data_IF_259301269205
#
_entry.id   IF_259301269205
#
_cell.length_a   1.000
_cell.length_b   1.000
_cell.length_c   1.000
_cell.angle_alpha   90.00
_cell.angle_beta   90.00
_cell.angle_gamma   90.00
#
_symmetry.space_group_name_H-M   'P 1'
#
loop_
_entity.id
_entity.type
_entity.pdbx_description
1 polymer ?
#
# COMPACT_ATOMS: atom_id res chain seq x y z
N UNK A 1 20.61 -11.24 -2.36
CA UNK A 1 19.34 -10.58 -1.88
C UNK A 1 19.01 -9.76 -1.87
N UNK A 2 19.36 -8.49 -2.02
CA UNK A 2 19.17 -7.09 -2.25
C UNK A 2 18.63 -6.75 -3.95
N UNK A 3 19.51 -7.34 -4.93
CA UNK A 3 19.36 -6.97 -6.14
C UNK A 3 17.74 -8.30 -6.73
N UNK A 4 17.90 -9.17 -5.94
CA UNK A 4 16.35 -9.91 -6.12
C UNK A 4 14.74 -9.62 -5.46
N UNK A 5 15.40 -8.66 -4.40
CA UNK A 5 14.46 -8.13 -4.27
C UNK A 5 13.61 -6.72 -5.00
N UNK A 6 14.93 -6.42 -5.56
CA UNK A 6 14.77 -4.66 -6.34
C UNK A 6 14.12 -5.85 -7.77
N UNK A 7 14.47 -6.67 -8.10
CA UNK A 7 13.61 -7.34 -9.35
C UNK A 7 12.14 -7.47 -8.85
N UNK A 8 11.78 -8.41 -7.63
CA UNK A 8 10.55 -8.37 -7.18
C UNK A 8 9.65 -6.81 -7.31
N UNK A 9 10.21 -5.60 -6.38
CA UNK A 9 10.18 -4.22 -6.72
C UNK A 9 9.47 -4.09 -8.25
N UNK A 10 10.43 -4.16 -8.90
CA UNK A 10 10.35 -3.82 -10.60
C UNK A 10 9.19 -4.50 -11.26
N UNK A 11 9.24 -5.80 -10.71
CA UNK A 11 8.07 -6.35 -11.12
C UNK A 11 6.97 -6.13 -10.91
N UNK A 12 6.80 -5.59 -9.53
CA UNK A 12 5.54 -5.42 -9.18
C UNK A 12 4.29 -4.27 -10.22
N UNK A 13 3.55 -4.96 -10.91
CA UNK A 13 2.57 -4.10 -11.83
C UNK A 13 1.50 -2.96 -10.90
N UNK A 14 1.23 -3.47 -10.00
CA UNK A 14 0.98 -2.51 -8.91
C UNK A 14 1.52 -0.96 -8.29
N UNK A 15 2.62 -0.85 -8.43
CA UNK A 15 3.38 0.42 -7.88
C UNK A 15 3.62 1.14 -9.17
N UNK A 16 3.74 2.01 -8.72
CA UNK A 16 4.07 3.71 -9.55
C UNK A 16 5.33 3.47 -9.72
N UNK A 17 6.42 4.12 -10.80
CA UNK A 17 7.59 4.50 -10.71
C UNK A 17 8.11 4.89 -9.78
N UNK A 18 7.43 6.24 -8.90
CA UNK A 18 7.92 6.70 -7.70
C UNK A 18 7.74 5.64 -6.58
N UNK A 19 6.88 4.49 -6.76
CA UNK A 19 6.74 4.02 -5.63
C UNK A 19 8.06 3.09 -5.40
N UNK A 20 8.25 2.32 -6.84
CA UNK A 20 9.34 1.64 -6.69
C UNK A 20 10.74 2.13 -6.92
N UNK A 21 10.83 3.61 -7.06
CA UNK A 21 12.02 3.91 -6.85
C UNK A 21 12.25 4.43 -5.60
N UNK A 22 11.59 4.57 -4.46
CA UNK A 22 11.47 4.55 -3.09
C UNK A 22 11.80 3.68 -2.67
N UNK A 23 11.18 2.23 -2.74
CA UNK A 23 11.44 1.02 -2.47
C UNK A 23 12.69 0.62 -3.04
N UNK A 24 13.14 0.60 -3.85
CA UNK A 24 14.56 0.26 -4.54
C UNK A 24 15.46 1.16 -3.66
N UNK A 25 15.62 2.81 -3.77
CA UNK A 25 16.45 3.00 -2.30
C UNK A 25 16.51 2.81 -1.53
N UNK A 26 15.47 2.09 -0.58
CA UNK A 26 15.34 2.00 0.87
C UNK A 26 15.73 0.72 1.09
N UNK A 27 16.03 -0.21 -0.45
CA UNK A 27 16.70 -1.84 -0.08
C UNK A 27 18.37 -1.50 -0.82
N UNK A 28 18.59 -0.22 -1.03
CA UNK A 28 20.31 0.29 -1.05
C UNK A 28 20.60 0.59 0.39
N UNK A 29 19.74 1.59 1.18
CA UNK A 29 20.07 2.00 1.59
C UNK A 29 20.11 0.95 3.26
N UNK A 30 19.49 0.02 2.87
CA UNK A 30 19.49 -1.34 4.08
C UNK A 30 21.12 -1.90 3.66
N UNK A 31 21.02 -2.64 2.67
CA UNK A 31 22.02 -3.27 2.06
C UNK A 31 23.44 -2.17 2.58
N UNK A 32 23.68 -1.02 2.17
CA UNK A 32 24.81 0.04 2.32
C UNK A 32 25.15 0.06 3.90
N UNK A 33 24.60 -0.05 4.53
CA UNK A 33 24.22 -0.02 6.61
C UNK A 33 24.63 -1.47 6.79
N UNK A 34 24.19 -2.51 6.48
CA UNK A 34 25.27 -3.75 6.88
C UNK A 34 26.18 -4.04 6.21
N UNK A 35 26.46 -3.55 4.90
CA UNK A 35 27.68 -3.56 4.86
C UNK A 35 29.46 -2.61 5.61
N UNK A 36 28.15 -1.59 6.18
CA UNK A 36 29.25 -0.34 6.94
C UNK A 36 29.43 -1.35 8.06
N UNK A 37 28.26 -2.03 9.02
CA UNK A 37 28.35 -2.51 9.97
C UNK A 37 28.84 -3.65 10.31
N UNK A 38 29.39 -4.65 9.56
CA UNK A 38 30.21 -5.50 9.06
C UNK A 38 31.83 -4.96 8.53
N UNK A 39 31.62 -3.99 8.13
CA UNK A 39 33.17 -3.47 7.55
C UNK A 39 33.94 -2.78 9.39
N UNK A 40 32.66 -2.58 10.25
CA UNK A 40 32.75 -1.53 10.85
C UNK A 40 32.67 -2.95 12.86
N UNK A 41 32.79 -4.44 12.15
CA UNK A 41 33.15 -5.48 13.18
C UNK A 41 34.36 -5.14 13.56
N UNK A 42 34.54 -5.98 15.17
CA UNK A 42 36.10 -5.94 15.80
C UNK A 42 36.05 -7.74 15.66
N UNK A 43 35.01 -8.22 15.69
CA UNK A 43 35.31 -9.89 15.33
C UNK A 43 34.30 -10.49 14.46
N UNK A 44 34.33 -12.02 14.31
CA UNK A 44 33.68 -12.30 13.52
C UNK A 44 32.31 -12.91 13.51
N UNK A 45 32.10 -12.28 15.16
CA UNK A 45 30.70 -12.43 15.91
C UNK A 45 29.46 -11.42 15.25
N UNK A 46 30.13 -10.49 15.52
CA UNK A 46 29.55 -9.02 15.33
C UNK A 46 29.29 -9.14 13.69
N UNK A 47 30.17 -8.92 12.89
CA UNK A 47 30.08 -9.33 11.36
C UNK A 47 29.44 -10.06 11.05
N UNK A 48 28.78 -11.48 11.65
CA UNK A 48 27.95 -12.28 11.27
C UNK A 48 26.30 -11.84 11.63
N UNK A 49 26.27 -10.85 12.64
CA UNK A 49 25.25 -10.84 13.29
C UNK A 49 24.90 -9.20 12.24
N UNK A 50 25.34 -8.51 12.28
CA UNK A 50 25.38 -7.76 11.09
C UNK A 50 24.53 -7.86 9.59
N UNK A 51 25.59 -9.28 8.97
CA UNK A 51 25.49 -9.96 7.84
C UNK A 51 23.74 -10.58 7.89
N UNK A 52 23.59 -11.27 9.05
CA UNK A 52 22.17 -11.60 9.40
C UNK A 52 20.97 -10.55 9.34
N UNK A 53 21.20 -9.98 10.52
CA UNK A 53 20.44 -8.58 10.44
C UNK A 53 20.05 -7.69 8.97
N UNK A 54 21.18 -7.56 8.27
CA UNK A 54 21.10 -7.26 6.87
C UNK A 54 19.84 -7.70 6.12
N UNK A 55 20.15 -8.73 5.99
CA UNK A 55 19.23 -9.89 5.52
C UNK A 55 17.98 -9.78 5.55
N UNK A 56 17.70 -9.71 7.32
CA UNK A 56 16.54 -9.98 7.40
C UNK A 56 15.94 -8.28 7.20
N UNK A 57 16.49 -7.30 7.21
CA UNK A 57 16.02 -5.94 6.98
C UNK A 57 16.21 -5.73 5.72
N UNK A 58 16.23 -7.02 4.58
CA UNK A 58 15.80 -6.73 3.30
C UNK A 58 14.99 -7.51 2.95
N UNK A 59 14.79 -8.29 3.64
CA UNK A 59 13.38 -9.35 3.73
C UNK A 59 12.09 -8.42 4.04
N UNK A 60 12.61 -8.18 5.08
CA UNK A 60 10.94 -7.40 5.50
C UNK A 60 11.10 -6.04 4.70
N UNK A 61 11.67 -5.75 3.93
CA UNK A 61 11.05 -4.82 3.36
C UNK A 61 9.85 -5.14 2.30
N UNK A 62 8.32 -4.82 2.80
CA UNK A 62 7.00 -4.98 2.35
C UNK A 62 7.13 -4.23 0.84
N UNK A 63 6.84 -5.35 -0.03
CA UNK A 63 6.54 -4.79 -1.54
C UNK A 63 4.84 -5.15 -1.46
N UNK A 64 4.05 -3.83 -1.63
CA UNK A 64 2.48 -3.54 -1.30
C UNK A 64 2.12 -4.80 -2.50
N UNK A 65 1.24 -5.57 -1.96
CA UNK A 65 0.14 -6.87 -3.37
C UNK A 65 -0.98 -5.61 -3.85
N UNK A 66 -1.25 -6.09 -4.73
CA UNK A 66 -2.33 -5.65 -5.33
C UNK A 66 -3.71 -5.44 -4.18
N UNK A 67 -3.87 -6.54 -3.58
CA UNK A 67 -4.90 -7.06 -2.84
C UNK A 67 -4.93 -5.74 -1.26
N UNK A 68 -3.43 -5.53 -1.28
CA UNK A 68 -3.23 -4.81 -0.19
C UNK A 68 -3.58 -3.31 -0.67
N UNK A 69 -3.68 -3.12 -2.21
CA UNK A 69 -4.08 -1.48 -2.33
C UNK A 69 -5.44 -1.58 -3.13
N UNK A 70 -6.31 -2.65 -2.82
CA UNK A 70 -7.30 -3.05 -3.26
C UNK A 70 -7.91 -2.67 -2.10
N UNK A 71 -7.56 -3.63 -1.20
CA UNK A 71 -8.07 -3.38 0.84
C UNK A 71 -8.31 -1.87 0.62
N UNK A 72 -7.25 -0.96 0.96
CA UNK A 72 -7.13 0.04 1.19
C UNK A 72 -7.96 1.54 0.38
N UNK A 73 -7.86 1.22 -0.75
CA UNK A 73 -8.92 2.12 -1.40
C UNK A 73 -10.38 1.49 -1.47
N UNK A 74 -11.21 0.27 -1.18
CA UNK A 74 -12.07 -0.18 -0.58
C UNK A 74 -12.70 0.21 0.90
N UNK A 75 -11.15 0.57 1.63
CA UNK A 75 -12.09 1.33 3.22
C UNK A 75 -12.08 2.75 2.81
N UNK A 76 -11.18 3.36 1.79
CA UNK A 76 -11.39 4.54 1.51
C UNK A 76 -12.25 5.31 1.03
N UNK A 77 -12.86 4.91 0.18
CA UNK A 77 -14.36 4.53 -0.29
C UNK A 77 -15.48 4.42 0.54
N UNK A 78 -15.55 3.19 1.69
CA UNK A 78 -16.24 2.87 2.85
C UNK A 78 -16.03 4.64 3.74
N UNK A 79 -15.36 4.48 4.24
CA UNK A 79 -15.17 6.37 4.97
C UNK A 79 -15.57 7.12 4.53
N UNK A 80 -15.48 7.45 2.96
CA UNK A 80 -16.30 8.62 2.29
C UNK A 80 -17.40 8.27 2.69
N UNK A 81 -18.41 7.18 2.28
CA UNK A 81 -19.89 6.99 2.45
C UNK A 81 -20.29 7.00 3.64
N UNK A 82 -19.40 6.84 4.72
CA UNK A 82 -19.96 7.20 5.95
C UNK A 82 -20.08 8.97 6.53
N UNK A 83 -18.59 8.73 6.62
CA UNK A 83 -18.81 10.73 6.09
C UNK A 83 -20.14 11.23 5.65
N UNK A 84 -20.36 10.97 4.54
CA UNK A 84 -21.42 11.19 3.35
C UNK A 84 -22.54 11.40 4.07
N UNK A 85 -23.23 10.34 4.20
CA UNK A 85 -23.91 9.54 4.80
C UNK A 85 -24.58 10.31 6.13
N UNK A 86 -23.34 10.74 7.42
CA UNK A 86 -23.79 11.61 8.54
C UNK A 86 -24.20 12.74 8.41
N UNK A 87 -22.92 13.13 6.82
CA UNK A 87 -23.29 14.69 7.03
C UNK A 87 -24.83 15.07 6.18
N UNK A 88 -25.38 14.06 5.25
CA UNK A 88 -26.88 13.89 5.01
C UNK A 88 -27.87 14.05 6.23
N UNK A 89 -27.75 12.95 7.17
CA UNK A 89 -28.46 12.69 8.30
C UNK A 89 -28.58 14.31 8.85
N UNK A 90 -27.09 14.75 9.46
CA UNK A 90 -27.31 16.19 10.16
C UNK A 90 -27.73 17.10 9.43
N UNK A 91 -27.52 17.34 8.33
CA UNK A 91 -28.81 18.33 7.27
C UNK A 91 -29.95 18.57 7.92
N UNK A 92 -30.13 20.23 8.44
CA UNK A 92 -31.63 20.14 8.94
C UNK A 92 -32.58 21.21 7.96
N UNK A 93 -31.83 21.23 7.09
CA UNK A 93 -32.58 22.14 5.75
C UNK A 93 -33.26 20.92 4.85
N UNK A 94 -33.28 19.46 5.03
CA UNK A 94 -33.46 18.57 4.00
C UNK A 94 -35.07 17.58 5.07
N UNK A 95 -35.66 17.12 4.17
CA UNK A 95 -36.50 16.47 4.86
C UNK A 95 -36.33 14.97 4.76
N UNK A 96 -36.97 14.27 5.56
CA UNK A 96 -36.27 12.77 5.59
C UNK A 96 -36.35 11.88 4.21
N UNK A 97 -37.52 12.43 3.49
CA UNK A 97 -37.68 11.49 1.94
C UNK A 97 -36.24 11.84 0.99
N UNK A 98 -36.22 12.99 1.35
CA UNK A 98 -34.61 13.72 0.34
C UNK A 98 -33.40 13.20 1.02
N UNK A 99 -33.94 13.15 2.49
CA UNK A 99 -32.05 12.08 2.78
C UNK A 99 -31.76 11.13 2.61
N UNK A 100 -33.53 10.20 2.69
CA UNK A 100 -33.33 8.66 2.29
C UNK A 100 -32.52 8.63 0.89
N UNK A 101 -32.86 9.28 -0.65
CA UNK A 101 -32.73 9.06 -1.96
C UNK A 101 -31.62 9.68 -1.68
N UNK A 102 -30.99 10.69 -1.09
CA UNK A 102 -29.38 10.85 -1.06
C UNK A 102 -28.52 10.19 -0.90
N UNK A 103 -29.25 9.44 0.38
CA UNK A 103 -28.26 8.38 0.86
C UNK A 103 -28.33 7.17 -0.11
N UNK A 104 -29.23 6.37 -0.45
CA UNK A 104 -29.52 5.20 -1.38
C UNK A 104 -28.38 6.22 -2.46
N UNK A 105 -28.65 7.09 -3.07
CA UNK A 105 -27.37 7.22 -4.34
C UNK A 105 -26.03 7.27 -4.20
N UNK A 106 -25.67 7.63 -2.83
CA UNK A 106 -24.49 7.39 -2.39
C UNK A 106 -24.00 5.85 -1.83
N UNK A 107 -25.21 5.16 -1.67
CA UNK A 107 -24.45 3.75 -1.61
C UNK A 107 -24.30 3.13 -2.91
N UNK A 108 -25.25 3.53 -3.97
CA UNK A 108 -25.26 2.62 -5.32
C UNK A 108 -24.06 3.16 -6.31
N UNK A 109 -23.21 4.65 -5.26
CA UNK A 109 -22.08 5.06 -5.96
C UNK A 109 -21.16 4.36 -5.22
N UNK A 110 -20.46 4.26 -4.44
CA UNK A 110 -20.06 3.47 -3.31
C UNK A 110 -19.70 1.70 -3.98
N UNK A 111 -20.93 1.45 -4.31
CA UNK A 111 -20.63 0.53 -4.70
C UNK A 111 -20.27 -0.02 -5.76
N UNK A 112 -20.86 0.86 -7.04
CA UNK A 112 -20.37 0.87 -8.12
C UNK A 112 -18.57 0.67 -8.22
N UNK A 113 -18.59 1.59 -7.20
CA UNK A 113 -16.99 2.20 -6.96
C UNK A 113 -15.93 1.14 -6.78
N UNK A 114 -16.51 0.47 -5.34
CA UNK A 114 -16.09 -1.02 -4.71
C UNK A 114 -15.73 -2.19 -6.23
N UNK A 115 -16.93 -1.92 -6.57
CA UNK A 115 -16.86 -2.86 -8.04
C UNK A 115 -15.97 -2.91 -9.42
N UNK A 116 -15.55 -1.66 -9.54
CA UNK A 116 -14.53 -1.17 -10.52
C UNK A 116 -13.18 -1.44 -9.54
N UNK A 117 -13.28 -1.01 -8.68
CA UNK A 117 -11.85 -1.98 -7.91
C UNK A 117 -11.84 -3.24 -8.18
N UNK A 118 -12.45 -4.15 -7.84
CA UNK A 118 -12.57 -4.91 -7.81
C UNK A 118 -12.61 -5.94 -9.36
N UNK A 119 -12.67 -5.27 -10.46
CA UNK A 119 -11.97 -5.54 -11.48
C UNK A 119 -10.69 -5.94 -11.87
N UNK A 120 -10.29 -7.46 -12.35
CA UNK A 120 -8.81 -7.69 -12.94
C UNK A 120 -8.39 -6.27 -13.78
N UNK A 121 -7.58 -5.79 -13.49
CA UNK A 121 -7.22 -5.10 -14.99
C UNK A 121 -6.88 -5.50 -16.22
N UNK A 122 -7.74 -4.92 -16.81
CA UNK A 122 -8.04 -5.61 -18.32
C UNK A 122 -6.17 -5.60 -18.81
N UNK A 123 -5.31 -6.74 -18.90
CA UNK A 123 -4.29 -6.99 -19.72
C UNK A 123 -4.83 -6.45 -21.42
N UNK A 124 -4.27 -5.42 -21.22
CA UNK A 124 -4.18 -4.80 -23.12
C UNK A 124 -2.73 -5.69 -23.24
N UNK A 125 -2.92 -6.73 -24.27
CA UNK A 125 -2.05 -7.75 -24.84
C UNK A 125 -1.59 -6.84 -25.91
#
# INVERSE_FOLDING_TARGET
>A
MREAKKEEINNANNLSQDEKDELTKQVDQIADNAINAINGAKDDQTAKDAENKGIQDILDVKVPSLDDVKTNAKQAVADALESKTNEINAASNLDSATKQDLINRANVEADTAIEKIDLPAMIKH
#
